data_IF_231721651953
#
_entry.id   IF_231721651953
#
_cell.length_a   1.000
_cell.length_b   1.000
_cell.length_c   1.000
_cell.angle_alpha   90.00
_cell.angle_beta   90.00
_cell.angle_gamma   90.00
#
_symmetry.space_group_name_H-M   'P 1'
#
loop_
_entity.id
_entity.type
_entity.pdbx_description
1 polymer ?
#
# COMPACT_ATOMS: atom_id res chain seq x y z
N UNK A 1 -12.65 13.34 -14.65
CA UNK A 1 -12.05 12.91 -13.05
C UNK A 1 -12.85 11.62 -12.60
N UNK A 2 -12.62 10.42 -13.18
CA UNK A 2 -12.93 9.27 -12.95
C UNK A 2 -13.20 9.36 -11.00
N UNK A 3 -14.16 9.05 -10.27
CA UNK A 3 -14.62 8.69 -9.15
C UNK A 3 -14.45 7.31 -9.34
N UNK A 4 -13.46 6.72 -8.58
CA UNK A 4 -13.29 5.26 -8.28
C UNK A 4 -14.05 5.44 -7.00
N UNK A 5 -15.53 5.71 -6.68
CA UNK A 5 -16.29 4.94 -5.70
C UNK A 5 -16.64 3.79 -6.03
N UNK A 6 -16.21 2.92 -4.72
CA UNK A 6 -16.97 1.47 -5.17
C UNK A 6 -18.33 1.35 -4.97
N UNK A 7 -18.86 1.29 -6.02
CA UNK A 7 -19.97 1.02 -6.57
C UNK A 7 -20.01 -0.38 -6.21
N UNK A 8 -20.32 -0.47 -4.72
CA UNK A 8 -21.15 -1.93 -4.34
C UNK A 8 -22.02 -2.58 -4.99
N UNK A 9 -22.38 -3.55 -5.47
CA UNK A 9 -23.46 -4.10 -6.63
C UNK A 9 -24.36 -4.04 -5.96
N UNK A 10 -25.42 -3.78 -5.62
CA UNK A 10 -26.73 -3.87 -4.66
C UNK A 10 -27.46 -4.99 -4.37
N UNK A 11 -26.72 -6.18 -5.30
CA UNK A 11 -27.17 -7.74 -5.45
C UNK A 11 -26.55 -8.84 -4.90
N UNK A 12 -25.37 -8.49 -4.27
CA UNK A 12 -24.64 -9.36 -3.46
C UNK A 12 -25.37 -9.44 -1.95
N UNK A 13 -25.78 -11.08 -1.68
CA UNK A 13 -26.55 -11.23 -0.35
C UNK A 13 -25.76 -12.19 0.62
N UNK A 14 -24.73 -12.43 -0.42
CA UNK A 14 -23.25 -13.32 0.42
C UNK A 14 -21.87 -12.64 0.64
N UNK A 15 -20.91 -12.74 1.20
CA UNK A 15 -20.03 -12.09 1.24
C UNK A 15 -19.06 -13.40 2.00
N UNK A 16 -17.73 -13.83 0.92
CA UNK A 16 -16.87 -14.81 1.52
C UNK A 16 -15.35 -13.75 1.55
N UNK A 17 -14.80 -14.13 2.32
CA UNK A 17 -13.13 -14.05 3.05
C UNK A 17 -12.58 -15.01 2.92
N UNK A 18 -11.24 -15.15 2.32
CA UNK A 18 -10.01 -15.99 2.43
C UNK A 18 -9.07 -15.03 3.40
N UNK A 19 -8.75 -15.48 4.29
CA UNK A 19 -7.75 -14.65 5.27
C UNK A 19 -5.98 -15.53 4.64
N UNK A 20 -5.67 -15.19 4.41
CA UNK A 20 -3.89 -15.68 3.97
C UNK A 20 -2.71 -15.21 4.71
N UNK A 21 -1.76 -15.27 5.04
CA UNK A 21 -0.56 -14.81 5.36
C UNK A 21 0.48 -14.60 4.58
N UNK A 22 0.30 -15.25 3.26
CA UNK A 22 1.13 -14.87 2.16
C UNK A 22 0.17 -15.18 1.00
N UNK A 23 0.70 -14.39 -0.27
CA UNK A 23 0.13 -14.69 -1.54
C UNK A 23 0.28 -15.66 -2.36
N UNK A 24 -0.93 -16.74 -1.73
CA UNK A 24 -0.52 -18.60 -1.88
C UNK A 24 -1.80 -19.06 -2.68
N UNK A 25 -3.42 -18.52 -2.45
CA UNK A 25 -3.99 -19.49 -2.81
C UNK A 25 -5.40 -18.38 -3.19
N UNK A 26 -5.63 -17.55 -2.34
CA UNK A 26 -6.40 -16.32 -2.81
C UNK A 26 -6.61 -16.11 -4.15
N UNK A 27 -5.65 -15.90 -4.94
CA UNK A 27 -6.09 -15.64 -6.39
C UNK A 27 -6.90 -16.35 -6.81
N UNK A 28 -6.35 -18.09 -6.97
CA UNK A 28 -7.10 -18.94 -6.96
C UNK A 28 -8.51 -19.06 -7.16
N UNK A 29 -8.60 -19.35 -5.85
CA UNK A 29 -9.81 -18.98 -5.23
C UNK A 29 -11.02 -18.25 -5.07
N UNK A 30 -10.85 -17.09 -5.44
CA UNK A 30 -11.46 -16.07 -5.67
C UNK A 30 -11.90 -15.67 -7.19
N UNK A 31 -10.89 -16.78 -8.42
CA UNK A 31 -11.59 -17.63 -9.58
C UNK A 31 -12.46 -18.43 -9.45
N UNK A 32 -12.25 -19.45 -8.64
CA UNK A 32 -13.16 -20.14 -8.84
C UNK A 32 -14.59 -20.25 -8.25
N UNK A 33 -14.68 -19.32 -7.77
CA UNK A 33 -15.87 -18.16 -7.61
C UNK A 33 -16.50 -17.47 -8.07
N UNK A 34 -16.08 -17.33 -9.26
CA UNK A 34 -16.24 -16.22 -9.78
C UNK A 34 -17.57 -16.66 -10.95
N UNK A 35 -17.75 -17.85 -10.92
CA UNK A 35 -19.22 -17.98 -11.62
C UNK A 35 -20.41 -17.84 -10.76
N UNK A 36 -20.00 -17.43 -9.51
CA UNK A 36 -20.83 -16.90 -8.19
C UNK A 36 -21.12 -15.75 -8.12
N UNK A 37 -20.64 -15.16 -8.90
CA UNK A 37 -20.93 -13.18 -8.79
C UNK A 37 -22.03 -13.00 -8.60
N UNK A 38 -23.02 -13.49 -8.71
CA UNK A 38 -24.46 -12.64 -8.28
C UNK A 38 -24.53 -13.10 -7.84
N UNK A 39 -24.88 -13.98 -6.40
CA UNK A 39 -24.95 -14.27 -5.12
C UNK A 39 -23.85 -14.13 -3.95
N UNK A 40 -22.40 -14.38 -4.39
CA UNK A 40 -21.47 -14.20 -3.49
C UNK A 40 -20.41 -13.84 -4.01
N UNK A 41 -19.79 -12.16 -3.06
CA UNK A 41 -18.88 -11.65 -2.95
C UNK A 41 -17.74 -12.05 -2.53
N UNK A 42 -16.76 -12.77 -3.43
CA UNK A 42 -15.60 -13.49 -3.28
C UNK A 42 -14.31 -11.98 -2.77
N UNK A 43 -13.58 -12.04 -1.61
CA UNK A 43 -12.67 -10.90 -1.44
C UNK A 43 -11.36 -11.80 -0.48
N UNK A 44 -10.29 -11.26 -0.72
CA UNK A 44 -9.31 -12.26 -0.26
C UNK A 44 -8.69 -10.78 1.22
N UNK A 45 -7.80 -11.12 2.12
CA UNK A 45 -7.79 -10.54 3.46
C UNK A 45 -6.15 -11.02 3.40
N UNK A 46 -5.47 -10.07 4.12
CA UNK A 46 -4.11 -10.00 4.67
C UNK A 46 -4.13 -10.62 5.96
N UNK A 47 -3.24 -11.22 6.40
CA UNK A 47 -3.06 -11.47 8.08
C UNK A 47 -2.83 -10.28 8.73
N UNK A 48 -2.56 -9.35 8.40
CA UNK A 48 -2.85 -8.12 9.08
C UNK A 48 -3.55 -7.39 8.84
N UNK A 49 -5.04 -7.65 8.29
CA UNK A 49 -6.74 -7.31 8.44
C UNK A 49 -7.00 -7.28 9.53
N UNK A 50 -7.46 -6.23 10.39
CA UNK A 50 -8.17 -5.99 10.92
C UNK A 50 -9.50 -6.77 11.43
N UNK A 51 -9.89 -7.27 10.25
CA UNK A 51 -10.92 -8.29 10.38
C UNK A 51 -10.02 -9.80 11.36
N UNK A 52 -8.90 -10.18 11.05
CA UNK A 52 -8.17 -11.35 11.06
C UNK A 52 -8.29 -11.41 12.99
N UNK A 53 -8.32 -9.88 13.61
CA UNK A 53 -8.28 -9.76 15.11
C UNK A 53 -9.87 -10.14 15.76
N UNK A 54 -10.58 -9.13 14.69
CA UNK A 54 -11.91 -9.32 14.87
C UNK A 54 -12.86 -10.61 15.14
N UNK A 55 -12.46 -11.60 14.30
CA UNK A 55 -13.09 -12.95 14.02
C UNK A 55 -12.01 -13.88 14.84
N UNK A 56 -11.03 -13.59 15.56
CA UNK A 56 -10.11 -14.48 16.20
C UNK A 56 -9.50 -15.56 15.56
N UNK A 57 -8.84 -15.02 14.33
CA UNK A 57 -8.46 -16.06 13.33
C UNK A 57 -7.02 -16.19 13.86
N UNK A 58 -6.45 -17.54 13.80
CA UNK A 58 -5.29 -17.59 14.43
C UNK A 58 -4.67 -19.03 13.60
N UNK A 59 -5.05 -18.93 12.83
CA UNK A 59 -4.82 -20.38 11.80
C UNK A 59 -5.10 -19.78 10.03
N UNK A 60 -3.78 -19.81 9.40
CA UNK A 60 -4.02 -19.75 8.17
C UNK A 60 -3.66 -20.45 7.53
N UNK A 61 -4.42 -20.89 5.63
CA UNK A 61 -5.35 -20.30 5.46
C UNK A 61 -6.62 -20.56 5.73
N UNK A 62 -7.61 -19.21 6.47
CA UNK A 62 -8.97 -19.58 6.84
C UNK A 62 -10.08 -18.77 5.94
N UNK A 63 -10.55 -19.55 5.79
CA UNK A 63 -12.21 -19.04 4.85
C UNK A 63 -13.50 -18.82 5.85
N UNK A 64 -13.89 -17.83 5.59
CA UNK A 64 -15.15 -16.82 6.22
C UNK A 64 -16.52 -16.54 5.28
N UNK A 65 -17.69 -17.09 5.45
CA UNK A 65 -18.91 -16.64 4.93
C UNK A 65 -19.58 -15.81 5.77
N UNK A 66 -20.13 -14.43 5.11
CA UNK A 66 -20.77 -14.01 6.42
C UNK A 66 -22.44 -13.65 5.38
N UNK A 67 -23.58 -13.60 5.87
CA UNK A 67 -24.67 -13.04 5.30
C UNK A 67 -24.39 -11.14 5.12
N UNK A 68 -25.38 -10.61 4.59
CA UNK A 68 -25.08 -9.37 4.53
C UNK A 68 -25.82 -8.29 5.53
N UNK A 69 -27.58 -9.00 6.16
CA UNK A 69 -28.00 -8.87 7.33
C UNK A 69 -27.65 -9.35 8.51
N UNK A 70 -26.37 -10.14 8.57
CA UNK A 70 -25.96 -10.61 9.86
C UNK A 70 -24.66 -10.65 10.29
N UNK A 71 -24.47 -10.40 11.70
CA UNK A 71 -23.23 -10.16 12.17
C UNK A 71 -21.92 -11.16 12.06
N UNK A 72 -22.72 -12.89 12.53
CA UNK A 72 -22.14 -13.48 12.32
C UNK A 72 -21.80 -14.39 11.10
N UNK A 73 -20.61 -15.09 11.44
CA UNK A 73 -20.24 -16.13 9.92
C UNK A 73 -21.51 -16.88 9.97
N UNK A 74 -22.09 -17.43 8.35
CA UNK A 74 -22.58 -18.54 8.65
C UNK A 74 -21.26 -19.84 8.10
N UNK A 75 -19.96 -19.78 7.86
CA UNK A 75 -19.10 -20.82 7.81
C UNK A 75 -17.83 -19.89 7.77
N UNK A 76 -16.87 -20.52 8.90
CA UNK A 76 -15.39 -20.55 8.68
C UNK A 76 -14.72 -21.24 9.50
N UNK A 77 -14.20 -21.89 8.81
CA UNK A 77 -12.89 -22.95 8.34
C UNK A 77 -11.67 -22.84 7.94
N UNK A 78 -10.67 -23.31 8.41
CA UNK A 78 -9.20 -23.49 7.43
C UNK A 78 -9.68 -24.09 6.18
N UNK A 79 -8.98 -23.10 5.28
CA UNK A 79 -9.04 -23.89 3.68
C UNK A 79 -8.42 -25.05 3.62
N UNK A 80 -9.14 -25.91 3.08
CA UNK A 80 -8.98 -27.19 2.39
C UNK A 80 -9.60 -27.84 0.83
N UNK A 81 -9.26 -28.73 0.46
CA UNK A 81 -9.43 -28.98 -1.02
C UNK A 81 -10.91 -29.14 -1.39
N UNK A 82 -11.60 -29.04 0.06
CA UNK A 82 -13.08 -29.65 0.15
C UNK A 82 -13.73 -28.42 0.28
N UNK A 83 -13.41 -27.18 0.66
CA UNK A 83 -13.90 -25.56 1.13
C UNK A 83 -15.13 -25.39 0.16
N UNK A 84 -14.74 -25.23 -1.05
CA UNK A 84 -15.87 -24.52 -2.37
C UNK A 84 -17.00 -25.65 -1.89
N UNK A 85 -16.94 -27.09 -2.08
CA UNK A 85 -18.20 -27.15 -1.92
C UNK A 85 -18.98 -27.05 -0.57
N UNK A 86 -17.92 -27.00 0.71
CA UNK A 86 -19.08 -26.75 2.03
C UNK A 86 -18.90 -25.29 1.65
N UNK A 87 -18.72 -24.71 1.11
CA UNK A 87 -19.03 -23.01 0.60
C UNK A 87 -20.96 -23.46 0.16
N UNK A 88 -20.69 -23.80 -1.21
CA UNK A 88 -21.91 -24.56 -1.87
C UNK A 88 -22.98 -24.88 -0.93
N UNK A 89 -22.82 -25.96 -0.12
CA UNK A 89 -23.65 -26.23 0.88
C UNK A 89 -24.12 -25.54 1.53
N UNK A 90 -23.14 -24.98 2.27
CA UNK A 90 -23.73 -23.43 2.94
C UNK A 90 -24.75 -22.83 2.41
N UNK A 91 -24.07 -21.96 1.37
CA UNK A 91 -24.86 -21.27 0.45
C UNK A 91 -26.19 -21.96 0.30
N UNK A 92 -26.46 -22.76 -0.27
CA UNK A 92 -27.49 -24.29 -0.39
C UNK A 92 -28.81 -23.91 0.77
N UNK A 93 -27.72 -24.53 2.12
CA UNK A 93 -28.60 -24.68 3.17
C UNK A 93 -29.02 -23.13 3.64
N UNK A 94 -28.47 -22.56 3.52
CA UNK A 94 -28.99 -21.06 4.02
C UNK A 94 -30.25 -20.36 3.52
N UNK A 95 -30.27 -20.37 2.06
CA UNK A 95 -30.97 -20.27 1.07
C UNK A 95 -32.40 -21.20 1.60
N UNK A 96 -31.90 -22.55 1.42
CA UNK A 96 -33.28 -23.55 1.62
C UNK A 96 -33.91 -23.04 3.12
N UNK A 97 -33.47 -22.75 4.28
CA UNK A 97 -34.11 -22.46 5.61
C UNK A 97 -34.99 -20.98 6.26
N UNK A 98 -34.31 -19.97 4.76
CA UNK A 98 -35.20 -18.43 5.22
C UNK A 98 -34.35 -18.11 6.02
N UNK A 99 -33.20 -18.01 6.67
CA UNK A 99 -32.44 -17.86 7.54
C UNK A 99 -32.75 -18.15 9.09
N UNK A 100 -33.33 -19.24 9.20
CA UNK A 100 -33.79 -19.87 10.35
C UNK A 100 -32.63 -21.06 10.61
N UNK A 101 -31.64 -20.42 11.35
CA UNK A 101 -30.54 -20.96 11.95
C UNK A 101 -30.62 -22.54 12.02
N UNK A 102 -29.56 -23.26 11.73
CA UNK A 102 -28.88 -24.79 12.36
C UNK A 102 -28.28 -24.15 13.34
N UNK A 103 -27.43 -24.34 14.69
CA UNK A 103 -26.73 -23.44 15.41
C UNK A 103 -25.17 -24.32 14.64
N UNK A 104 -24.82 -23.79 14.35
CA UNK A 104 -23.09 -24.13 14.42
C UNK A 104 -22.24 -24.48 15.87
N UNK A 105 -22.06 -25.53 16.16
CA UNK A 105 -21.61 -25.66 17.30
C UNK A 105 -19.85 -25.21 17.51
N UNK A 106 -19.30 -23.42 17.80
CA UNK A 106 -18.52 -23.11 18.21
C UNK A 106 -18.59 -21.64 17.60
N UNK A 107 -19.23 -21.03 17.93
CA UNK A 107 -18.98 -19.79 18.56
C UNK A 107 -19.16 -19.68 20.19
N UNK A 108 -18.02 -19.82 20.36
CA UNK A 108 -17.48 -19.29 21.51
C UNK A 108 -18.50 -17.86 21.67
N UNK A 109 -19.05 -16.90 22.38
CA UNK A 109 -19.21 -15.76 22.60
C UNK A 109 -17.69 -14.75 22.77
N UNK A 110 -17.67 -14.11 21.55
CA UNK A 110 -16.71 -13.39 21.95
C UNK A 110 -16.73 -12.54 23.41
N UNK A 111 -16.46 -12.56 23.85
CA UNK A 111 -16.70 -11.78 24.92
C UNK A 111 -16.74 -10.31 24.55
N UNK A 112 -17.60 -9.08 24.96
CA UNK A 112 -18.08 -7.95 24.51
C UNK A 112 -15.84 -7.38 24.91
N UNK A 113 -15.63 -7.79 23.70
CA UNK A 113 -14.40 -6.45 23.98
C UNK A 113 -15.15 -5.73 23.67
N UNK A 114 -15.07 -4.55 24.64
CA UNK A 114 -14.51 -3.04 24.48
C UNK A 114 -13.69 -3.09 23.47
N UNK A 115 -14.59 -2.85 22.24
CA UNK A 115 -13.71 -2.23 21.06
C UNK A 115 -13.01 -0.89 22.16
N UNK A 116 -11.57 -1.26 22.49
CA UNK A 116 -10.45 -0.08 22.06
C UNK A 116 -10.86 -0.08 20.85
N UNK A 117 -11.95 0.95 20.34
CA UNK A 117 -12.15 1.59 19.59
C UNK A 117 -10.64 2.38 19.56
N UNK A 118 -9.42 2.27 18.38
CA UNK A 118 -9.00 2.92 17.83
C UNK A 118 -9.27 4.20 17.95
N UNK A 119 -9.40 5.44 19.15
CA UNK A 119 -10.18 5.94 19.30
C UNK A 119 -10.28 6.99 17.88
N UNK A 120 -11.25 6.96 17.34
CA UNK A 120 -11.37 8.31 16.42
C UNK A 120 -10.83 8.89 16.29
N UNK A 121 -9.00 9.15 16.23
CA UNK A 121 -8.59 10.44 16.58
C UNK A 121 -8.97 11.57 15.33
N UNK A 122 -9.90 12.53 16.00
CA UNK A 122 -10.26 13.66 14.89
C UNK A 122 -8.94 13.99 14.96
N UNK A 123 -8.52 13.99 13.59
CA UNK A 123 -6.77 14.55 12.92
C UNK A 123 -7.38 16.13 12.58
N UNK A 124 -8.08 16.88 12.83
CA UNK A 124 -8.22 18.14 12.84
C UNK A 124 -8.38 18.46 14.18
N UNK A 125 -8.83 18.11 15.14
CA UNK A 125 -8.33 18.43 16.64
C UNK A 125 -7.13 18.05 17.13
N UNK A 126 -6.51 16.76 16.69
CA UNK A 126 -5.12 16.12 16.94
C UNK A 126 -4.39 16.16 16.24
N UNK A 127 -3.61 16.92 15.14
CA UNK A 127 -2.97 16.80 14.23
C UNK A 127 -1.63 15.82 14.47
N UNK A 128 -1.09 16.31 16.12
CA UNK A 128 -0.11 15.44 15.61
C UNK A 128 -0.31 14.13 16.33
N UNK A 129 -1.41 13.46 16.41
CA UNK A 129 -1.66 12.10 16.50
C UNK A 129 -1.90 11.38 14.68
N UNK A 130 -2.49 12.29 14.16
CA UNK A 130 -2.27 11.40 12.78
C UNK A 130 -1.17 12.15 12.04
N UNK A 131 0.02 12.42 12.09
CA UNK A 131 0.98 12.68 11.99
C UNK A 131 2.18 11.79 10.60
N UNK A 132 1.71 10.57 11.34
CA UNK A 132 2.31 9.41 10.00
C UNK A 132 1.39 9.26 9.04
N UNK A 133 -0.10 9.68 9.14
CA UNK A 133 -1.03 9.66 8.16
C UNK A 133 -0.76 10.88 6.82
N UNK A 134 -0.54 11.96 7.37
CA UNK A 134 -0.46 13.36 6.71
C UNK A 134 0.69 13.74 6.40
N UNK A 135 1.83 13.48 7.05
CA UNK A 135 3.85 13.91 6.82
C UNK A 135 4.03 13.09 6.21
N UNK A 136 5.33 13.07 5.53
CA UNK A 136 6.77 12.01 4.88
C UNK A 136 7.23 12.60 5.62
N UNK A 137 8.33 11.74 5.53
CA UNK A 137 9.66 12.11 6.66
C UNK A 137 10.40 12.02 4.96
N UNK A 138 11.57 13.21 5.29
CA UNK A 138 12.85 13.28 4.76
C UNK A 138 13.01 11.81 4.09
N UNK A 139 13.40 10.91 5.01
CA UNK A 139 14.23 9.60 4.80
C UNK A 139 13.33 8.84 3.83
N UNK A 140 11.76 8.98 3.77
CA UNK A 140 11.46 7.98 3.02
C UNK A 140 11.04 8.76 1.59
N UNK A 141 11.36 10.04 1.70
CA UNK A 141 11.27 10.64 0.16
C UNK A 141 12.25 10.79 -0.38
N UNK A 142 13.69 10.26 0.06
CA UNK A 142 14.64 10.28 -0.26
C UNK A 142 15.29 9.21 -0.67
N UNK A 143 14.96 7.95 0.06
CA UNK A 143 14.80 6.71 -0.24
C UNK A 143 13.84 5.93 -1.55
N UNK A 144 12.78 6.31 -0.81
CA UNK A 144 11.68 6.13 -2.79
C UNK A 144 12.32 6.43 -4.00
N UNK A 145 13.24 7.81 -3.85
CA UNK A 145 13.63 8.40 -5.21
C UNK A 145 15.00 7.63 -6.00
N UNK A 146 15.81 7.18 -4.61
CA UNK A 146 16.66 6.06 -4.59
C UNK A 146 16.59 5.22 -5.58
N UNK A 147 15.04 4.30 -4.68
CA UNK A 147 14.75 3.10 -5.51
C UNK A 147 14.46 3.17 -7.10
N UNK A 148 13.71 4.51 -7.32
CA UNK A 148 12.64 4.84 -8.55
C UNK A 148 14.34 5.02 -9.01
N UNK A 149 15.33 6.08 -8.67
CA UNK A 149 16.21 6.12 -9.80
C UNK A 149 17.60 5.36 -10.30
N UNK A 150 17.98 4.72 -9.25
CA UNK A 150 19.01 3.78 -9.26
C UNK A 150 18.19 2.30 -9.42
N UNK A 151 17.55 1.80 -8.49
CA UNK A 151 17.31 0.10 -8.42
C UNK A 151 16.32 -0.08 -9.92
N UNK A 152 15.44 1.03 -10.02
CA UNK A 152 14.22 0.46 -10.89
C UNK A 152 14.57 0.72 -12.25
N UNK A 153 15.49 1.76 -12.31
CA UNK A 153 16.17 2.15 -13.98
C UNK A 153 17.38 1.04 -14.29
N UNK A 154 17.56 0.82 -13.10
CA UNK A 154 19.14 -0.35 -13.49
C UNK A 154 18.40 -1.50 -13.50
N UNK A 155 17.15 -2.09 -13.46
CA UNK A 155 16.72 -3.01 -13.06
C UNK A 155 16.15 -4.36 -14.55
N UNK A 156 15.89 -3.47 -15.51
CA UNK A 156 16.26 -3.93 -16.97
C UNK A 156 17.49 -3.64 -17.61
N UNK A 157 18.20 -4.94 -17.29
CA UNK A 157 19.85 -5.06 -18.38
C UNK A 157 19.49 -4.79 -19.45
N UNK A 158 20.64 -3.81 -20.23
CA UNK A 158 20.80 -3.54 -21.33
C UNK A 158 21.36 -1.77 -21.59
N UNK A 159 20.35 -1.43 -22.50
CA UNK A 159 20.41 -0.21 -22.76
C UNK A 159 19.43 0.82 -22.50
N UNK A 160 19.77 1.80 -21.59
CA UNK A 160 18.52 2.74 -22.12
C UNK A 160 18.37 3.69 -22.86
N UNK A 161 17.20 3.39 -23.96
CA UNK A 161 16.88 4.51 -25.26
C UNK A 161 15.53 5.05 -25.29
N UNK A 162 15.61 5.43 -26.28
CA UNK A 162 14.44 6.25 -26.84
C UNK A 162 13.39 6.88 -25.96
N UNK A 163 12.11 6.25 -25.72
CA UNK A 163 11.04 6.77 -24.87
C UNK A 163 11.79 7.00 -23.76
N UNK A 164 12.21 5.68 -23.20
CA UNK A 164 13.06 5.39 -22.06
C UNK A 164 13.74 6.17 -21.47
N UNK A 165 14.58 6.90 -22.32
CA UNK A 165 15.57 7.61 -22.00
C UNK A 165 15.12 9.30 -21.98
N UNK A 166 14.09 9.61 -22.75
CA UNK A 166 13.76 10.76 -22.88
C UNK A 166 12.50 11.16 -21.51
N UNK A 167 11.67 9.98 -21.15
CA UNK A 167 11.37 10.12 -19.66
C UNK A 167 12.19 9.84 -18.76
N UNK A 168 13.08 9.22 -18.45
CA UNK A 168 14.32 9.22 -17.43
C UNK A 168 14.99 11.33 -17.54
N UNK A 169 14.97 11.56 -18.61
CA UNK A 169 15.74 12.78 -18.46
C UNK A 169 14.46 14.28 -18.22
N UNK A 170 13.59 13.52 -18.64
CA UNK A 170 12.65 14.88 -18.05
C UNK A 170 11.96 14.57 -16.25
N UNK A 171 11.91 13.38 -16.20
CA UNK A 171 12.08 12.98 -14.87
C UNK A 171 13.21 13.61 -13.71
N UNK A 172 14.15 13.25 -14.33
CA UNK A 172 15.50 14.30 -13.40
C UNK A 172 15.36 15.42 -13.44
N UNK A 173 14.73 16.52 -14.70
CA UNK A 173 14.37 17.39 -14.58
C UNK A 173 13.56 17.95 -13.83
N UNK A 174 12.16 16.93 -13.62
CA UNK A 174 11.33 17.60 -12.36
C UNK A 174 11.87 17.67 -11.24
N UNK A 175 12.64 16.20 -10.91
CA UNK A 175 13.27 16.43 -9.33
C UNK A 175 14.26 17.62 -9.50
N UNK A 176 15.30 18.18 -10.43
CA UNK A 176 16.14 18.51 -10.08
C UNK A 176 15.27 20.60 -9.59
N UNK A 177 13.85 20.07 -10.60
CA UNK A 177 13.23 21.82 -10.44
C UNK A 177 12.56 21.83 -8.72
N UNK A 178 11.92 20.70 -8.54
CA UNK A 178 10.96 20.79 -7.73
C UNK A 178 10.60 20.12 -6.66
N UNK A 179 11.91 19.36 -6.28
CA UNK A 179 12.17 18.17 -5.62
C UNK A 179 12.26 19.04 -4.27
N UNK A 180 11.16 19.04 -2.73
CA UNK A 180 11.31 19.41 -1.75
C UNK A 180 12.40 19.82 -1.00
N UNK A 181 12.82 20.95 -0.60
CA UNK A 181 14.33 20.95 0.10
C UNK A 181 13.82 22.08 1.66
N UNK A 182 12.25 22.15 1.76
CA UNK A 182 12.07 23.08 3.24
C UNK A 182 10.84 22.49 3.15
N UNK A 183 10.83 21.84 4.78
CA UNK A 183 9.87 21.74 5.41
C UNK A 183 9.10 22.99 6.27
N UNK A 184 7.53 23.03 6.06
CA UNK A 184 7.11 24.00 7.13
C UNK A 184 6.84 23.49 8.51
N UNK A 185 7.06 24.30 9.61
CA UNK A 185 6.31 24.00 11.38
C UNK A 185 4.80 24.40 10.89
N UNK A 186 4.04 23.75 10.82
CA UNK A 186 2.73 24.57 11.14
C UNK A 186 2.30 24.14 12.66
N UNK A 187 2.72 24.87 13.15
CA UNK A 187 2.54 24.97 14.59
C UNK A 187 0.61 25.29 14.84
N UNK A 188 -0.35 24.19 14.48
CA UNK A 188 -1.50 24.25 13.94
C UNK A 188 -2.08 25.16 15.49
N UNK A 189 -1.36 25.24 17.05
CA UNK A 189 -1.60 25.87 17.72
C UNK A 189 -1.91 27.84 17.64
N UNK A 190 -0.94 27.89 16.76
CA UNK A 190 -0.59 29.41 16.63
C UNK A 190 -1.42 29.82 15.45
N UNK A 191 -2.37 29.68 14.96
CA UNK A 191 -2.92 30.30 13.90
C UNK A 191 -3.17 32.05 14.10
N UNK A 192 -2.75 32.80 15.32
CA UNK A 192 -2.55 34.01 15.17
C UNK A 192 -0.90 34.43 15.21
N UNK A 193 0.39 33.82 15.55
CA UNK A 193 1.83 34.26 14.93
C UNK A 193 2.28 34.17 13.99
N UNK A 194 2.35 35.30 12.67
CA UNK A 194 2.62 35.39 11.76
C UNK A 194 4.11 35.26 11.15
N UNK A 195 4.92 34.01 11.73
CA UNK A 195 5.90 32.83 11.47
C UNK A 195 5.55 31.55 11.45
N UNK A 196 5.91 31.40 9.97
CA UNK A 196 6.08 30.14 9.44
C UNK A 196 8.15 29.89 9.42
N UNK A 197 8.31 29.29 10.30
CA UNK A 197 9.70 28.92 10.11
C UNK A 197 9.85 27.69 9.71
N UNK A 198 10.39 28.21 8.35
CA UNK A 198 11.16 26.92 7.61
C UNK A 198 12.33 26.22 7.65
N UNK A 199 12.09 24.95 8.14
CA UNK A 199 13.42 24.25 8.22
C UNK A 199 14.01 23.85 6.92
N UNK A 200 15.20 23.90 6.40
CA UNK A 200 15.70 23.26 5.26
C UNK A 200 16.29 21.99 6.15
N UNK A 201 15.53 21.05 4.61
CA UNK A 201 15.91 19.78 4.73
C UNK A 201 17.51 19.27 3.66
N UNK A 202 18.28 19.28 4.62
CA UNK A 202 19.80 19.33 4.08
C UNK A 202 19.90 17.92 3.10
N UNK A 203 19.63 16.54 3.50
CA UNK A 203 19.76 15.82 2.38
C UNK A 203 19.06 16.03 1.12
N UNK A 204 17.81 16.39 1.33
CA UNK A 204 16.97 16.60 0.51
C UNK A 204 17.48 17.73 -0.91
N UNK A 205 18.18 18.84 -0.47
CA UNK A 205 19.12 19.73 -0.98
C UNK A 205 20.04 19.23 -1.82
N UNK A 206 21.19 18.46 -0.88
CA UNK A 206 22.02 17.47 -1.75
C UNK A 206 21.85 16.71 -2.64
N UNK A 207 20.43 16.06 -2.56
CA UNK A 207 19.82 15.13 -3.73
C UNK A 207 19.35 15.57 -4.60
N UNK A 208 18.98 17.48 -4.64
CA UNK A 208 18.89 17.56 -5.58
C UNK A 208 20.03 18.23 -6.39
N UNK A 209 21.08 18.25 -5.92
CA UNK A 209 22.11 18.60 -6.49
C UNK A 209 22.55 17.07 -7.29
N UNK A 210 22.25 16.33 -6.81
CA UNK A 210 22.65 14.64 -7.56
C UNK A 210 21.62 14.92 -8.14
N UNK A 211 20.45 15.34 -8.38
CA UNK A 211 19.15 15.37 -9.72
C UNK A 211 19.61 15.99 -10.86
N UNK A 212 20.24 17.45 -10.76
CA UNK A 212 20.81 18.51 -11.27
C UNK A 212 22.30 17.86 -12.47
N UNK A 213 23.03 17.10 -11.69
CA UNK A 213 24.17 16.84 -12.45
C UNK A 213 24.00 15.03 -13.16
N UNK A 214 23.23 14.54 -12.87
CA UNK A 214 22.61 13.28 -13.67
C UNK A 214 21.45 13.91 -14.87
N UNK A 215 21.05 14.76 -14.47
CA UNK A 215 20.53 15.66 -16.08
C UNK A 215 21.55 16.20 -16.51
N UNK A 216 22.49 16.89 -16.29
CA UNK A 216 23.56 17.35 -17.57
C UNK A 216 24.22 16.00 -18.00
N UNK A 217 24.44 14.74 -17.70
CA UNK A 217 25.38 13.83 -18.03
C UNK A 217 24.09 13.00 -18.61
N UNK A 218 22.67 13.26 -18.71
CA UNK A 218 21.94 12.73 -19.59
C UNK A 218 21.94 13.95 -20.79
N UNK A 219 22.03 14.94 -20.59
CA UNK A 219 21.84 15.87 -21.70
C UNK A 219 23.00 15.89 -22.44
N UNK A 220 24.03 15.73 -21.92
CA UNK A 220 25.67 15.53 -22.69
C UNK A 220 25.35 14.35 -23.44
N UNK A 221 24.45 13.09 -23.48
CA UNK A 221 23.98 11.99 -23.96
C UNK A 221 22.43 12.01 -25.12
N UNK A 222 21.84 13.02 -25.17
CA UNK A 222 20.83 13.39 -26.21
C UNK A 222 21.47 13.21 -27.16
N UNK A 223 22.34 13.65 -28.00
CA UNK A 223 22.80 13.21 -29.16
C UNK A 223 22.90 11.74 -29.73
N UNK A 224 23.08 10.62 -28.30
CA UNK A 224 23.33 9.66 -28.84
C UNK A 224 21.94 8.51 -28.53
N UNK A 225 21.08 9.45 -27.42
CA UNK A 225 19.77 9.06 -27.12
C UNK A 225 19.89 7.59 -26.61
N UNK A 226 20.92 7.21 -26.10
CA UNK A 226 21.25 5.60 -25.10
C UNK A 226 22.18 6.37 -24.23
N UNK A 227 22.30 5.10 -23.14
CA UNK A 227 23.03 4.64 -22.24
C UNK A 227 23.25 3.53 -21.45
N UNK A 228 24.09 2.62 -21.53
CA UNK A 228 23.75 1.38 -20.42
C UNK A 228 23.46 1.65 -19.06
N UNK A 229 22.45 0.47 -18.96
CA UNK A 229 22.19 0.88 -17.19
C UNK A 229 23.47 0.64 -16.36
N UNK A 230 24.77 -0.03 -16.64
CA UNK A 230 25.70 -0.08 -15.92
C UNK A 230 26.48 1.37 -15.92
N UNK A 231 26.64 1.59 -17.08
CA UNK A 231 27.29 3.42 -17.26
C UNK A 231 26.38 3.74 -16.36
N UNK A 232 24.90 4.03 -16.33
CA UNK A 232 23.89 4.82 -15.76
C UNK A 232 24.40 4.49 -14.06
N UNK A 233 24.52 3.34 -13.83
CA UNK A 233 24.67 2.91 -12.10
C UNK A 233 25.68 3.84 -11.90
N UNK A 234 26.66 3.32 -12.09
CA UNK A 234 28.35 3.73 -12.20
C UNK A 234 28.25 5.07 -11.40
N UNK A 235 27.78 5.91 -12.79
CA UNK A 235 27.81 7.68 -12.85
C UNK A 235 26.82 7.96 -11.76
N UNK A 236 25.70 6.95 -11.21
CA UNK A 236 24.55 7.31 -10.43
C UNK A 236 25.38 7.60 -9.19
N UNK A 237 26.33 6.29 -8.51
CA UNK A 237 26.67 6.22 -7.56
C UNK A 237 27.82 6.87 -7.03
N UNK A 238 28.71 7.20 -8.29
CA UNK A 238 29.82 8.21 -8.23
C UNK A 238 29.40 9.71 -7.72
N UNK A 239 28.40 10.11 -8.39
CA UNK A 239 27.50 11.38 -8.30
C UNK A 239 26.94 11.64 -6.87
N UNK A 240 26.70 10.36 -6.39
CA UNK A 240 26.03 10.46 -5.01
C UNK A 240 26.75 10.59 -4.02
N UNK A 241 28.12 10.14 -4.37
CA UNK A 241 29.45 9.96 -3.49
C UNK A 241 29.53 11.44 -3.62
N UNK A 242 29.80 11.90 -3.88
CA UNK A 242 30.72 13.05 -4.55
C UNK A 242 29.08 14.29 -3.26
N UNK A 243 28.44 14.27 -3.29
CA UNK A 243 27.26 15.10 -2.62
C UNK A 243 27.18 14.46 -1.37
N UNK A 244 27.81 13.59 -0.63
CA UNK A 244 27.57 13.11 0.81
C UNK A 244 27.12 12.30 0.91
N UNK A 245 26.61 11.38 -0.06
CA UNK A 245 25.64 10.09 -0.04
C UNK A 245 24.26 10.41 0.59
N UNK A 246 24.02 11.73 -0.04
CA UNK A 246 22.32 12.29 0.46
C UNK A 246 21.24 10.97 0.82
N UNK A 247 21.24 9.82 0.20
CA UNK A 247 20.06 8.97 0.17
C UNK A 247 20.43 7.37 1.26
N UNK A 248 19.60 7.58 1.61
CA UNK A 248 19.43 6.41 2.78
C UNK A 248 19.22 5.08 2.41
N UNK A 249 20.75 4.68 2.11
CA UNK A 249 20.41 3.26 1.73
C UNK A 249 20.40 2.16 2.61
N UNK A 250 20.81 2.29 4.05
CA UNK A 250 21.03 0.98 5.27
C UNK A 250 19.55 2.03 6.22
N UNK A 251 18.82 3.02 5.86
CA UNK A 251 17.69 2.93 7.22
C UNK A 251 16.38 2.15 6.75
N UNK A 252 15.43 1.92 7.81
CA UNK A 252 14.37 1.29 7.63
C UNK A 252 13.37 2.58 7.33
N UNK A 253 12.27 2.34 6.54
CA UNK A 253 11.23 3.46 5.97
C UNK A 253 10.46 3.68 7.63
N UNK A 254 10.40 5.65 7.79
CA UNK A 254 10.39 5.56 8.89
C UNK A 254 8.46 5.71 9.12
N UNK A 255 7.73 6.09 8.34
CA UNK A 255 6.47 6.43 7.82
C UNK A 255 6.05 5.52 7.23
N UNK A 256 6.47 4.50 6.19
CA UNK A 256 5.93 3.39 4.96
C UNK A 256 6.19 2.24 5.53
N UNK A 257 6.79 1.54 6.62
CA UNK A 257 6.34 0.47 7.48
C UNK A 257 5.38 -0.45 6.96
N UNK A 258 5.00 -1.10 6.46
CA UNK A 258 3.67 -1.90 6.59
C UNK A 258 3.62 -3.30 7.14
#
# INVERSE_FOLDING_TARGET
>A
MGNFGMECPRKLTIWQFLFEEYDGVGAQFVMDLIFRNHILGARRALSNSPLVQMLNIRNFPTVALFRRDHQQALYMQRYTNQTVKEIDDAITGDMKQGGRQAPILTTTYAPTTTTTQTPLIDCHSYPDRCREMYYVSETDMLKAMRMALLDEVTRVPGSIRGDNFTNLHEFMTLLSNHFPVLSFQNDIRRMRAKRTTSVILRNSERARLVFTHMREFLEGRKAVGSVSADEYRRQFESVERVYASPFPVNSTWQLLQG
#
